data_IF_482572050159
#
_entry.id   IF_482572050159
#
_cell.length_a   1.000
_cell.length_b   1.000
_cell.length_c   1.000
_cell.angle_alpha   90.00
_cell.angle_beta   90.00
_cell.angle_gamma   90.00
#
_symmetry.space_group_name_H-M   'P 1'
#
loop_
_entity.id
_entity.type
_entity.pdbx_description
1 polymer ?
#
# COMPACT_ATOMS: atom_id res chain seq x y z
N UNK A 1 5.41 22.67 4.47
CA UNK A 1 4.49 22.11 3.17
C UNK A 1 3.58 20.93 3.24
N UNK A 2 2.70 20.40 2.57
CA UNK A 2 1.88 19.57 2.49
C UNK A 2 3.02 18.30 1.90
N UNK A 3 2.66 17.11 2.75
CA UNK A 3 3.53 15.65 1.86
C UNK A 3 3.45 15.48 0.71
N UNK A 4 4.28 14.51 -0.20
CA UNK A 4 3.54 13.99 -1.28
C UNK A 4 2.28 13.34 -1.23
N UNK A 5 1.95 12.37 -0.01
CA UNK A 5 0.72 11.66 -0.02
C UNK A 5 -0.30 12.34 0.10
N UNK A 6 -0.34 13.41 0.91
CA UNK A 6 -1.63 14.45 1.15
C UNK A 6 -2.00 15.30 -0.22
N UNK A 7 -0.89 15.69 -0.84
CA UNK A 7 -1.07 16.15 -2.13
C UNK A 7 -2.17 15.36 -3.52
N UNK A 8 -1.43 13.87 -3.38
CA UNK A 8 -1.93 13.02 -3.94
C UNK A 8 -3.40 12.83 -3.53
N UNK A 9 -3.70 13.09 -2.50
CA UNK A 9 -5.26 12.80 -2.30
C UNK A 9 -5.99 14.08 -2.51
N UNK A 10 -5.30 15.43 -2.30
CA UNK A 10 -5.82 16.40 -2.60
C UNK A 10 -6.38 16.79 -4.11
N UNK A 11 -5.47 15.95 -5.13
CA UNK A 11 -5.66 15.70 -6.31
C UNK A 11 -7.07 14.86 -6.94
N UNK A 12 -6.90 13.63 -6.00
CA UNK A 12 -8.06 12.75 -6.46
C UNK A 12 -9.40 13.45 -5.70
N UNK A 13 -9.02 13.94 -4.91
CA UNK A 13 -10.53 14.85 -4.64
C UNK A 13 -10.93 15.62 -5.31
N UNK A 14 -9.91 17.05 -6.01
CA UNK A 14 -10.18 17.66 -6.66
C UNK A 14 -11.15 16.85 -8.09
N UNK A 15 -10.03 16.02 -8.88
CA UNK A 15 -11.07 15.52 -9.56
C UNK A 15 -12.00 14.19 -8.96
N UNK A 16 -13.04 14.53 -7.99
CA UNK A 16 -14.01 14.10 -7.59
C UNK A 16 -14.01 12.58 -7.57
N UNK A 17 -13.06 11.98 -7.42
CA UNK A 17 -12.73 10.50 -6.96
C UNK A 17 -12.19 10.43 -6.39
N UNK A 18 -11.68 8.81 -5.64
CA UNK A 18 -10.98 8.33 -4.59
C UNK A 18 -9.22 8.34 -5.14
N UNK A 19 -8.67 8.28 -4.65
CA UNK A 19 -7.18 7.85 -5.24
C UNK A 19 -7.17 6.53 -4.94
N UNK A 20 -6.75 6.13 -6.16
CA UNK A 20 -6.02 4.89 -6.49
C UNK A 20 -4.82 4.24 -5.78
N UNK A 21 -4.83 3.54 -4.80
CA UNK A 21 -3.29 3.03 -4.48
C UNK A 21 -3.21 1.62 -4.73
N UNK A 22 -1.98 1.11 -5.62
CA UNK A 22 -1.81 0.38 -6.15
C UNK A 22 -0.97 -0.48 -5.39
N UNK A 23 -0.28 -1.95 -4.57
CA UNK A 23 0.14 -2.84 -4.33
C UNK A 23 1.21 -3.67 -5.13
N UNK A 24 2.29 -3.60 -4.94
CA UNK A 24 2.83 -4.85 -5.36
C UNK A 24 4.13 -5.07 -4.90
N UNK A 25 4.74 -6.34 -4.49
CA UNK A 25 5.91 -6.86 -4.23
C UNK A 25 7.39 -6.55 -4.55
N UNK A 26 8.37 -6.08 -4.33
CA UNK A 26 9.97 -5.31 -4.42
C UNK A 26 10.51 -7.06 -5.31
N UNK A 27 10.92 -6.64 -6.64
CA UNK A 27 11.62 -8.08 -7.20
C UNK A 27 11.08 -9.04 -7.39
N UNK A 28 9.65 -8.70 -7.53
CA UNK A 28 9.03 -9.63 -8.16
C UNK A 28 8.61 -10.17 -8.91
N UNK A 29 9.02 -11.51 -10.21
CA UNK A 29 9.54 -11.34 -11.49
C UNK A 29 11.52 -11.35 -11.35
N UNK A 30 11.57 -10.23 -11.44
CA UNK A 30 13.10 -9.45 -11.58
C UNK A 30 13.43 -8.17 -10.60
N UNK A 31 14.06 -7.91 -10.20
CA UNK A 31 14.16 -6.40 -10.13
C UNK A 31 14.38 -5.10 -11.60
N UNK A 32 14.48 -5.68 -12.51
CA UNK A 32 14.07 -4.69 -14.05
C UNK A 32 12.53 -4.64 -14.15
N UNK A 33 12.10 -5.78 -14.55
CA UNK A 33 10.68 -6.23 -14.03
C UNK A 33 9.61 -4.70 -13.39
N UNK A 34 10.34 -5.24 -11.84
CA UNK A 34 9.82 -4.49 -10.82
C UNK A 34 9.53 -3.21 -11.03
N UNK A 35 10.78 -2.57 -11.49
CA UNK A 35 10.94 -1.11 -11.82
C UNK A 35 10.07 -0.60 -12.96
N UNK A 36 9.98 -1.57 -14.18
CA UNK A 36 8.99 -1.30 -14.93
C UNK A 36 7.41 -1.45 -14.77
N UNK A 37 7.50 -2.36 -14.07
CA UNK A 37 5.82 -2.13 -13.75
C UNK A 37 5.83 -1.63 -12.90
N UNK A 38 5.73 -0.19 -11.81
CA UNK A 38 5.59 0.34 -11.00
C UNK A 38 6.40 2.02 -11.69
N UNK A 39 6.54 1.95 -13.01
CA UNK A 39 6.54 3.41 -13.92
C UNK A 39 5.38 2.75 -14.47
N UNK A 40 4.82 1.56 -15.31
CA UNK A 40 3.92 1.29 -15.99
C UNK A 40 2.61 1.84 -15.10
N UNK A 41 2.29 1.56 -13.81
CA UNK A 41 1.00 1.74 -13.67
C UNK A 41 1.05 2.90 -12.83
N UNK A 42 1.88 3.72 -12.56
CA UNK A 42 1.94 5.29 -12.23
C UNK A 42 1.18 6.24 -13.18
N UNK A 43 1.18 6.09 -14.12
CA UNK A 43 0.40 6.18 -15.24
C UNK A 43 -1.25 6.57 -14.77
N UNK A 44 -1.67 5.61 -14.09
CA UNK A 44 -3.26 5.36 -13.73
C UNK A 44 -3.17 5.76 -12.34
N UNK A 45 -2.00 5.05 -10.85
CA UNK A 45 -2.67 5.16 -9.14
C UNK A 45 -2.11 6.66 -9.13
N UNK A 46 -2.38 7.16 -7.85
CA UNK A 46 -2.23 7.95 -7.18
C UNK A 46 -0.74 7.89 -6.05
N UNK A 47 -0.98 6.60 -5.75
CA UNK A 47 0.10 6.16 -4.61
C UNK A 47 0.69 5.19 -4.80
N UNK A 48 1.77 4.97 -4.69
CA UNK A 48 2.54 3.15 -4.66
C UNK A 48 2.74 2.61 -3.67
N UNK A 49 1.89 1.32 -3.34
CA UNK A 49 2.46 0.66 -2.10
C UNK A 49 3.65 -0.22 -2.36
N UNK A 50 4.78 -0.27 -2.32
CA UNK A 50 5.77 -1.39 -2.44
C UNK A 50 6.07 -2.26 -1.17
N UNK A 51 5.56 -3.22 -1.66
CA UNK A 51 5.76 -4.64 -0.49
C UNK A 51 7.12 -5.09 -0.57
N UNK A 52 7.81 -5.00 0.89
CA UNK A 52 9.48 -5.78 1.59
C UNK A 52 8.95 -7.25 1.38
N UNK A 53 9.58 -7.53 0.34
CA UNK A 53 9.18 -9.12 0.82
C UNK A 53 9.72 -10.07 1.84
N UNK A 54 9.00 -10.63 2.55
CA UNK A 54 9.32 -11.51 3.93
C UNK A 54 9.25 -13.09 3.82
N UNK A 55 10.10 -13.73 4.55
CA UNK A 55 9.90 -15.35 4.43
C UNK A 55 8.54 -15.72 5.13
N UNK A 56 8.06 -15.26 6.14
CA UNK A 56 6.94 -15.45 6.92
C UNK A 56 6.15 -14.12 7.03
N UNK A 57 5.51 -14.17 6.03
CA UNK A 57 4.28 -12.98 5.66
C UNK A 57 2.74 -13.01 6.42
N UNK A 58 3.06 -13.30 7.65
CA UNK A 58 1.75 -14.21 8.34
C UNK A 58 0.32 -13.17 7.78
N UNK A 59 0.71 -12.13 7.81
CA UNK A 59 -0.29 -11.08 7.54
C UNK A 59 -0.39 -10.86 6.13
N UNK A 60 -0.40 -11.78 4.76
CA UNK A 60 -0.37 -11.77 3.53
C UNK A 60 -1.31 -12.81 3.26
N UNK A 61 -1.59 -12.49 2.27
CA UNK A 61 -2.46 -13.88 1.14
C UNK A 61 -1.42 -14.58 0.45
N UNK A 62 -2.23 -15.22 0.09
CA UNK A 62 -1.42 -16.32 -0.81
C UNK A 62 -0.85 -16.02 -2.06
N UNK A 63 -1.72 -14.85 -2.79
CA UNK A 63 -1.05 -13.88 -4.06
C UNK A 63 0.11 -13.30 -3.61
N UNK A 64 -0.06 -12.60 -2.59
CA UNK A 64 1.27 -11.76 -2.02
C UNK A 64 2.32 -12.88 -1.54
N UNK A 65 2.22 -13.70 -0.87
CA UNK A 65 2.89 -14.76 -0.53
C UNK A 65 4.03 -15.10 -1.73
N UNK A 66 2.98 -16.03 -2.58
CA UNK A 66 3.28 -16.14 -3.68
C UNK A 66 4.78 -14.77 -4.57
N UNK A 67 4.14 -13.65 -4.79
CA UNK A 67 5.03 -12.86 -5.34
C UNK A 67 6.33 -12.45 -4.34
N UNK A 68 6.18 -12.24 -2.80
CA UNK A 68 7.39 -12.21 -1.83
C UNK A 68 8.19 -13.27 -2.05
N UNK A 69 7.71 -14.68 -2.36
CA UNK A 69 8.70 -15.79 -2.32
C UNK A 69 9.59 -16.04 -3.23
N UNK A 70 8.73 -15.91 -4.81
CA UNK A 70 9.67 -15.68 -6.02
C UNK A 70 10.27 -14.31 -6.24
N UNK A 71 9.99 -13.12 -5.61
CA UNK A 71 11.42 -11.53 -4.86
C UNK A 71 12.34 -12.60 -4.38
N UNK A 72 11.95 -13.50 -3.14
CA UNK A 72 13.62 -13.85 -2.75
C UNK A 72 13.86 -14.87 -3.38
N UNK A 73 13.17 -15.79 -4.08
CA UNK A 73 14.13 -16.84 -4.72
C UNK A 73 14.84 -16.34 -5.48
N UNK A 74 14.34 -15.28 -6.43
CA UNK A 74 15.38 -14.29 -6.89
C UNK A 74 16.53 -12.83 -6.44
N UNK A 75 16.66 -13.54 -5.03
CA UNK A 75 17.50 -13.12 -4.39
C UNK A 75 17.78 -11.51 -4.25
N UNK A 76 16.32 -10.88 -3.88
CA UNK A 76 16.07 -9.46 -3.61
C UNK A 76 16.38 -9.36 -2.13
N UNK A 77 17.17 -8.05 -2.26
CA UNK A 77 17.89 -7.65 -1.04
C UNK A 77 17.12 -6.03 -0.67
N UNK A 78 17.02 -6.00 0.46
CA UNK A 78 17.25 -4.40 1.23
C UNK A 78 17.24 -3.51 0.26
N UNK A 79 18.38 -3.59 -0.09
CA UNK A 79 19.34 -2.68 -0.84
C UNK A 79 18.75 -2.26 -2.42
N UNK A 80 18.21 -3.72 -2.91
CA UNK A 80 17.93 -3.71 -4.10
C UNK A 80 16.48 -2.83 -4.15
N UNK A 81 15.50 -3.23 -2.73
CA UNK A 81 14.58 -2.24 -2.61
C UNK A 81 14.75 -0.83 -3.28
N UNK A 82 15.24 -0.37 -2.02
CA UNK A 82 15.77 0.97 -2.05
C UNK A 82 16.16 1.56 -3.25
N UNK A 83 16.85 0.98 -4.24
CA UNK A 83 17.17 1.01 -5.54
C UNK A 83 16.70 1.49 -6.49
N UNK A 84 15.46 0.22 -6.38
CA UNK A 84 14.55 0.36 -7.34
C UNK A 84 13.66 1.23 -7.37
N UNK A 85 12.80 2.05 -5.86
CA UNK A 85 12.37 3.01 -5.77
C UNK A 85 13.15 4.14 -5.89
N UNK A 86 14.35 4.81 -5.70
CA UNK A 86 15.16 5.22 -6.08
C UNK A 86 15.26 5.64 -7.44
N UNK A 87 15.60 4.93 -8.53
CA UNK A 87 15.61 5.17 -9.45
C UNK A 87 13.86 5.07 -10.29
N UNK A 88 12.81 4.48 -9.80
CA UNK A 88 11.61 4.98 -9.96
C UNK A 88 11.59 6.30 -9.67
N UNK A 89 12.18 7.14 -8.97
CA UNK A 89 11.70 7.98 -8.21
C UNK A 89 12.32 9.21 -9.22
N UNK A 90 13.62 9.39 -10.20
CA UNK A 90 13.94 9.50 -11.17
C UNK A 90 12.74 9.55 -12.60
N UNK A 91 11.83 9.06 -12.58
CA UNK A 91 11.36 8.89 -13.57
C UNK A 91 10.45 10.27 -13.78
N UNK A 92 9.83 10.49 -14.35
CA UNK A 92 8.84 11.81 -14.71
C UNK A 92 7.39 12.03 -14.39
N UNK A 93 7.16 10.37 -14.11
CA UNK A 93 5.74 10.60 -13.85
C UNK A 93 5.75 10.12 -12.38
N UNK A 94 7.10 10.02 -11.55
CA UNK A 94 6.85 9.35 -10.77
C UNK A 94 5.92 9.52 -9.31
N UNK A 95 5.51 8.67 -9.02
CA UNK A 95 3.82 8.95 -7.52
C UNK A 95 5.56 8.96 -6.31
N UNK A 96 4.26 9.58 -4.87
CA UNK A 96 4.40 8.78 -3.58
C UNK A 96 4.72 7.30 -3.46
N UNK A 97 5.46 7.35 -2.85
CA UNK A 97 6.04 5.56 -2.51
C UNK A 97 5.43 5.19 -0.79
N UNK A 98 5.08 4.19 -0.70
CA UNK A 98 4.96 3.87 0.57
C UNK A 98 5.35 2.23 0.66
N UNK A 99 6.18 2.26 1.53
CA UNK A 99 6.97 0.70 1.76
C UNK A 99 5.69 0.01 2.87
N UNK A 100 5.44 -1.51 2.48
CA UNK A 100 4.41 -1.87 3.23
C UNK A 100 5.50 -3.29 3.74
N UNK A 101 5.85 -3.77 5.03
CA UNK A 101 6.32 -4.54 5.17
C UNK A 101 6.40 -5.28 6.91
N UNK A 102 7.10 -5.96 7.37
CA UNK A 102 7.65 -6.50 9.11
C UNK A 102 8.23 -5.78 9.11
N UNK A 103 8.29 -5.51 10.61
CA UNK A 103 8.87 -4.66 11.26
C UNK A 103 10.49 -5.36 11.73
N UNK A 104 10.49 -6.78 12.12
CA UNK A 104 11.90 -7.50 11.79
C UNK A 104 12.78 -7.05 10.95
N UNK A 105 12.49 -6.72 9.42
CA UNK A 105 13.07 -6.50 8.97
C UNK A 105 13.91 -4.63 8.62
N UNK A 106 13.15 -3.82 9.88
CA UNK A 106 13.95 -3.15 10.04
C UNK A 106 14.23 -2.72 11.02
N UNK A 107 14.30 -3.68 12.02
CA UNK A 107 15.04 -3.71 13.50
C UNK A 107 16.33 -4.39 12.53
N UNK A 108 16.32 -5.25 11.90
CA UNK A 108 17.57 -5.97 11.36
C UNK A 108 18.38 -4.69 10.38
N UNK A 109 17.99 -4.26 10.05
CA UNK A 109 18.67 -2.98 9.02
C UNK A 109 18.86 -1.82 9.77
N UNK A 110 18.51 -1.46 10.99
CA UNK A 110 18.66 -0.70 12.29
C UNK A 110 17.72 0.58 11.64
N UNK A 111 16.96 0.95 12.43
CA UNK A 111 15.98 2.01 12.72
C UNK A 111 16.15 2.77 11.90
N UNK A 112 17.37 3.56 12.48
CA UNK A 112 17.58 5.18 12.02
C UNK A 112 18.62 4.87 10.47
N UNK A 113 19.16 3.59 10.20
CA UNK A 113 19.79 3.43 9.05
C UNK A 113 18.62 3.47 8.03
N UNK A 114 17.61 2.47 8.02
CA UNK A 114 16.52 2.71 6.83
C UNK A 114 15.40 3.21 7.41
N UNK A 115 15.55 4.62 8.28
CA UNK A 115 14.59 5.68 7.57
C UNK A 115 16.12 6.60 6.96
N UNK A 116 16.93 6.98 7.58
CA UNK A 116 17.65 7.59 6.32
C UNK A 116 17.45 7.08 4.92
N UNK A 117 17.63 5.61 4.47
CA UNK A 117 17.65 5.19 3.14
C UNK A 117 16.31 5.37 2.58
N UNK A 118 15.38 5.27 3.59
CA UNK A 118 14.21 5.68 3.27
C UNK A 118 13.94 7.16 2.57
N UNK A 119 14.02 7.52 3.24
CA UNK A 119 14.72 9.35 2.57
C UNK A 119 15.12 9.46 1.57
N UNK A 120 16.14 8.79 1.81
CA UNK A 120 17.48 9.10 0.35
C UNK A 120 16.95 8.23 -0.51
N UNK A 121 16.16 7.29 -0.53
CA UNK A 121 15.53 7.23 -1.84
C UNK A 121 13.80 7.06 -2.29
N UNK A 122 13.62 8.27 -1.49
CA UNK A 122 12.19 9.06 -1.86
C UNK A 122 11.11 8.23 -1.35
N UNK A 123 11.34 7.19 -0.53
CA UNK A 123 10.00 6.69 0.51
C UNK A 123 9.33 8.26 1.18
N UNK A 124 8.02 8.12 0.97
CA UNK A 124 7.25 8.71 1.68
C UNK A 124 6.61 8.38 3.29
N UNK A 125 6.26 7.21 2.93
CA UNK A 125 5.48 6.43 3.95
C UNK A 125 5.94 5.35 4.36
N UNK A 126 4.84 4.65 5.61
CA UNK A 126 5.43 2.99 6.16
C UNK A 126 4.27 2.65 6.77
N UNK A 127 3.95 1.54 6.16
CA UNK A 127 3.26 0.68 6.57
C UNK A 127 3.85 -0.33 7.64
N UNK A 128 3.83 -0.99 8.31
CA UNK A 128 4.75 -1.72 9.39
C UNK A 128 3.43 -2.95 9.43
N UNK A 129 3.33 -4.04 9.06
CA UNK A 129 2.04 -4.95 9.62
C UNK A 129 1.89 -5.62 10.79
N UNK A 130 3.07 -5.48 11.87
CA UNK A 130 3.61 -6.12 13.04
C UNK A 130 3.97 -5.42 14.13
N UNK A 131 3.77 -3.90 13.99
CA UNK A 131 3.95 -3.04 14.94
C UNK A 131 2.35 -2.41 14.98
N UNK A 132 1.44 -2.89 16.20
CA UNK A 132 0.15 -1.49 16.37
C UNK A 132 0.53 -1.05 17.23
N UNK A 133 0.06 -0.04 17.62
CA UNK A 133 -0.35 1.04 18.37
C UNK A 133 -0.65 0.16 19.70
N UNK A 134 -0.11 0.69 20.96
CA UNK A 134 0.48 1.78 21.51
C UNK A 134 1.87 1.48 20.85
N UNK A 135 2.23 0.40 20.71
CA UNK A 135 3.94 -0.22 20.57
C UNK A 135 4.36 0.65 19.17
N UNK A 136 3.79 1.36 18.32
CA UNK A 136 4.29 1.66 17.16
C UNK A 136 5.03 3.45 17.67
N UNK A 137 4.57 3.82 18.68
CA UNK A 137 4.50 5.27 18.60
C UNK A 137 6.03 5.53 18.87
N UNK A 138 7.03 5.06 19.44
CA UNK A 138 8.06 5.56 19.25
C UNK A 138 8.58 5.34 18.04
N UNK A 139 8.67 4.19 17.36
CA UNK A 139 9.48 4.55 15.61
C UNK A 139 8.16 5.15 14.98
N UNK A 140 6.64 5.69 15.25
CA UNK A 140 6.44 6.65 14.69
C UNK A 140 6.65 8.08 14.70
N UNK A 141 7.09 8.27 15.81
CA UNK A 141 8.37 9.55 16.16
C UNK A 141 9.65 9.55 15.59
N UNK A 142 10.12 8.51 15.34
CA UNK A 142 11.23 8.48 14.27
C UNK A 142 10.80 8.68 12.81
N UNK A 143 9.90 8.14 12.24
CA UNK A 143 9.32 8.21 10.61
C UNK A 143 8.92 9.67 10.82
N UNK A 144 8.34 10.47 11.39
CA UNK A 144 8.04 11.92 11.68
C UNK A 144 9.01 12.97 11.45
N UNK A 145 10.23 12.36 12.55
CA UNK A 145 11.45 13.28 12.04
C UNK A 145 12.61 13.66 10.72
N UNK A 146 11.74 12.14 10.02
CA UNK A 146 12.71 11.87 8.98
C UNK A 146 11.79 11.94 7.81
N UNK A 147 10.77 13.11 8.18
CA UNK A 147 9.64 13.34 6.83
C UNK A 147 9.01 12.37 6.19
N UNK A 148 8.87 11.02 6.99
CA UNK A 148 8.38 9.75 6.47
C UNK A 148 6.99 9.63 7.45
N UNK A 149 5.57 9.46 6.50
CA UNK A 149 4.33 9.06 7.25
C UNK A 149 4.26 7.65 7.97
N UNK A 150 4.38 7.61 9.22
CA UNK A 150 3.90 6.28 9.35
C UNK A 150 1.97 6.48 9.63
N UNK A 151 2.18 4.97 8.71
CA UNK A 151 0.46 5.00 8.21
C UNK A 151 0.24 3.76 9.29
N UNK A 152 -1.24 4.33 10.02
CA UNK A 152 -2.19 3.18 11.16
C UNK A 152 -2.90 2.77 10.20
N UNK A 153 -2.69 1.01 10.83
CA UNK A 153 -3.73 -0.18 10.64
C UNK A 153 -5.09 0.59 11.10
N UNK A 154 -6.31 0.23 10.82
CA UNK A 154 -7.59 -0.34 11.64
C UNK A 154 -8.12 -1.45 10.89
N UNK A 155 -9.29 -1.69 12.10
CA UNK A 155 -9.57 -2.90 11.67
C UNK A 155 -10.86 -3.38 11.84
N UNK A 156 -11.97 -4.04 10.86
CA UNK A 156 -12.94 -3.73 11.85
C UNK A 156 -13.23 -4.32 12.90
N UNK A 157 -13.10 -4.95 13.80
CA UNK A 157 -13.09 -4.66 15.48
C UNK A 157 -11.96 -4.06 16.23
N UNK A 158 -11.58 -3.17 15.50
CA UNK A 158 -10.84 -2.01 16.41
C UNK A 158 -11.84 -0.60 17.06
N UNK A 159 -12.03 -0.88 18.12
CA UNK A 159 -13.37 0.05 18.82
C UNK A 159 -13.14 1.53 18.86
N UNK A 160 -14.14 2.13 18.93
CA UNK A 160 -14.47 3.61 18.94
C UNK A 160 -13.59 4.32 19.54
N UNK A 161 -12.99 4.00 20.75
CA UNK A 161 -12.16 4.51 21.51
C UNK A 161 -10.82 4.06 21.11
N UNK A 162 -10.63 3.08 20.70
CA UNK A 162 -9.20 2.94 20.35
C UNK A 162 -8.85 3.54 18.41
N UNK A 163 -10.19 3.93 17.77
CA UNK A 163 -10.05 4.24 16.36
C UNK A 163 -9.72 5.85 16.63
N UNK A 164 -10.25 6.30 18.00
CA UNK A 164 -9.88 8.13 18.11
C UNK A 164 -8.62 8.04 18.73
N UNK A 165 -8.59 7.30 19.13
CA UNK A 165 -6.47 7.26 20.13
C UNK A 165 -5.64 6.86 19.14
N UNK A 166 -5.70 6.20 17.74
CA UNK A 166 -4.88 5.54 16.93
C UNK A 166 -4.97 7.24 15.74
N UNK A 167 -5.99 7.08 15.79
CA UNK A 167 -6.29 8.35 14.55
C UNK A 167 -5.82 10.16 15.15
N UNK A 168 -5.63 10.32 16.60
CA UNK A 168 -4.87 10.94 17.24
C UNK A 168 -3.53 11.55 16.78
N UNK A 169 -3.02 9.90 16.99
CA UNK A 169 -1.64 9.94 17.32
C UNK A 169 -0.90 9.65 15.69
N UNK A 170 -2.16 9.12 14.38
CA UNK A 170 -2.21 9.13 13.41
C UNK A 170 -1.51 10.49 12.25
N UNK A 171 -0.26 10.01 11.25
CA UNK A 171 -0.29 11.18 10.03
C UNK A 171 -1.18 10.98 9.04
N UNK A 172 -1.58 11.90 8.39
CA UNK A 172 -2.68 12.02 7.00
C UNK A 172 -3.50 10.88 6.55
N UNK A 173 -2.85 9.66 6.40
CA UNK A 173 -3.67 8.99 5.93
C UNK A 173 -3.68 7.64 6.90
N UNK A 174 -4.20 6.90 6.92
CA UNK A 174 -4.88 6.07 7.73
C UNK A 174 -5.27 4.65 6.88
N UNK A 175 -4.83 3.54 7.07
CA UNK A 175 -5.31 2.37 6.61
C UNK A 175 -6.18 1.72 7.06
N UNK A 176 -7.44 1.25 6.53
CA UNK A 176 -8.73 0.71 6.60
C UNK A 176 -8.70 -1.12 5.88
N UNK A 177 -8.08 -2.17 7.00
CA UNK A 177 -8.41 -3.04 6.73
C UNK A 177 -9.80 -3.95 6.39
N UNK A 178 -10.63 -4.14 5.70
CA UNK A 178 -12.00 -4.36 5.35
C UNK A 178 -12.38 -5.92 6.01
N UNK A 179 -11.65 -6.57 5.78
CA UNK A 179 -11.30 -8.01 6.35
C UNK A 179 -11.08 -8.91 7.09
N UNK A 180 -11.31 -9.83 7.89
CA UNK A 180 -10.74 -10.25 9.16
C UNK A 180 -10.25 -11.57 9.21
N UNK A 181 -9.57 -11.73 7.73
CA UNK A 181 -9.19 -13.41 7.27
C UNK A 181 -7.99 -12.85 6.74
N UNK A 182 -6.93 -13.70 6.63
CA UNK A 182 -5.72 -13.39 5.52
C UNK A 182 -6.22 -13.81 3.84
N UNK A 183 -5.82 -12.75 2.47
CA UNK A 183 -6.49 -12.62 2.19
C UNK A 183 -6.51 -14.13 0.89
N UNK A 184 -7.85 -14.73 1.01
CA UNK A 184 -8.06 -15.91 0.00
C UNK A 184 -9.23 -16.56 1.49
N UNK A 185 -9.53 -16.07 2.39
CA UNK A 185 -10.36 -16.86 3.24
C UNK A 185 -11.88 -16.04 2.61
N UNK A 186 -13.19 -17.48 3.06
CA UNK A 186 -14.47 -17.78 2.38
C UNK A 186 -14.78 -16.29 2.80
N UNK A 187 -14.82 -15.67 3.96
CA UNK A 187 -16.00 -14.95 4.45
C UNK A 187 -15.79 -13.24 3.80
N UNK A 188 -16.92 -13.27 2.77
CA UNK A 188 -17.29 -12.03 2.09
C UNK A 188 -17.67 -10.81 2.21
N UNK A 189 -17.07 -9.91 3.00
CA UNK A 189 -17.74 -9.02 3.50
C UNK A 189 -18.68 -8.28 2.87
N UNK A 190 -19.66 -7.72 3.17
CA UNK A 190 -20.13 -7.09 1.84
C UNK A 190 -20.23 -5.50 1.73
N UNK A 191 -19.98 -5.29 0.71
CA UNK A 191 -19.48 -3.62 0.18
C UNK A 191 -20.45 -2.79 1.22
N UNK A 192 -21.57 -2.80 1.28
CA UNK A 192 -22.46 -1.87 2.59
C UNK A 192 -22.12 -2.05 3.59
N UNK A 193 -21.65 -3.40 4.11
CA UNK A 193 -20.67 -3.37 5.82
C UNK A 193 -19.05 -3.33 5.42
N UNK A 194 -18.59 -2.35 4.88
CA UNK A 194 -17.38 -2.40 4.16
C UNK A 194 -17.38 -0.60 4.25
N UNK A 195 -18.66 -0.34 3.83
CA UNK A 195 -18.84 0.96 3.57
C UNK A 195 -19.24 2.09 5.07
N UNK A 196 -20.21 1.19 5.94
CA UNK A 196 -20.55 1.09 7.03
C UNK A 196 -19.24 1.68 8.40
N UNK A 197 -18.76 0.95 7.87
CA UNK A 197 -17.35 1.01 9.18
C UNK A 197 -16.37 1.97 8.55
N UNK A 198 -16.47 2.18 7.09
CA UNK A 198 -15.28 3.51 6.51
C UNK A 198 -16.11 4.84 7.26
N UNK A 199 -17.35 5.02 6.89
CA UNK A 199 -18.23 6.02 7.30
C UNK A 199 -18.17 6.05 9.19
N UNK A 200 -18.00 5.47 10.06
CA UNK A 200 -17.65 5.24 11.13
C UNK A 200 -16.19 5.93 11.96
N UNK A 201 -15.62 5.53 10.77
CA UNK A 201 -14.42 6.01 11.07
C UNK A 201 -13.89 7.63 10.62
N UNK A 202 -14.78 7.86 9.66
CA UNK A 202 -14.52 9.07 9.08
C UNK A 202 -15.48 9.94 9.81
N UNK A 203 -16.56 9.50 10.67
CA UNK A 203 -16.85 10.69 11.37
C UNK A 203 -16.58 10.86 13.10
N UNK A 204 -15.59 9.65 13.13
CA UNK A 204 -14.46 9.84 14.61
C UNK A 204 -13.48 10.70 13.89
N UNK A 205 -13.22 10.92 12.86
CA UNK A 205 -11.77 11.37 11.96
C UNK A 205 -12.26 12.09 10.81
N UNK A 206 -12.83 12.91 10.54
CA UNK A 206 -13.09 13.40 9.20
C UNK A 206 -12.11 13.99 8.58
N UNK A 207 -11.09 14.84 9.23
CA UNK A 207 -9.54 15.45 8.31
C UNK A 207 -8.91 14.08 8.39
N UNK A 208 -9.00 12.97 8.22
CA UNK A 208 -7.84 11.84 8.45
C UNK A 208 -8.47 11.33 6.51
N UNK A 209 -7.37 11.26 5.83
CA UNK A 209 -7.86 10.43 4.48
C UNK A 209 -7.66 8.97 4.91
N UNK A 210 -8.78 8.26 4.61
CA UNK A 210 -9.28 7.13 4.95
C UNK A 210 -8.77 6.09 3.95
N UNK A 211 -8.10 5.24 3.27
CA UNK A 211 -7.72 4.03 2.69
C UNK A 211 -8.71 2.58 3.20
N UNK A 212 -9.40 1.84 2.03
CA UNK A 212 -9.97 0.67 2.26
C UNK A 212 -8.71 0.11 1.31
N UNK A 213 -8.37 -1.16 1.79
CA UNK A 213 -7.53 -2.18 1.48
C UNK A 213 -8.42 -3.44 1.98
N UNK A 214 -8.41 -4.39 0.93
CA UNK A 214 -8.55 -5.77 0.76
C UNK A 214 -9.38 -5.77 0.17
N UNK A 215 -10.13 -6.75 -0.58
CA UNK A 215 -11.22 -7.06 -1.00
C UNK A 215 -11.77 -6.24 -1.95
N UNK A 216 -10.96 -5.47 -2.77
CA UNK A 216 -11.53 -4.29 -4.18
C UNK A 216 -10.30 -5.20 -5.16
N UNK A 217 -11.67 -5.08 -5.87
CA UNK A 217 -11.04 -5.84 -7.55
C UNK A 217 -11.60 -5.16 -8.33
N UNK A 218 -11.02 -5.76 -9.55
CA UNK A 218 -12.56 -4.92 -10.74
C UNK A 218 -13.85 -4.72 -10.76
N UNK A 219 -14.59 -6.00 -10.10
CA UNK A 219 -15.30 -6.46 -9.86
C UNK A 219 -16.01 -4.94 -8.60
N UNK A 220 -15.58 -4.77 -7.72
CA UNK A 220 -15.93 -4.32 -6.42
C UNK A 220 -15.79 -3.05 -6.32
N UNK A 221 -14.63 -2.24 -6.93
CA UNK A 221 -13.99 -0.84 -7.17
C UNK A 221 -14.99 0.40 -7.48
N UNK A 222 -16.22 -0.01 -8.19
CA UNK A 222 -17.27 1.11 -8.24
C UNK A 222 -18.16 1.07 -6.69
N UNK A 223 -18.07 -0.05 -6.24
CA UNK A 223 -19.13 0.17 -4.70
C UNK A 223 -18.37 1.17 -4.12
N UNK A 224 -17.20 1.80 -4.09
CA UNK A 224 -16.52 2.53 -3.33
C UNK A 224 -15.64 4.09 -4.02
N UNK A 225 -16.73 4.22 -4.80
CA UNK A 225 -16.11 5.70 -5.89
C UNK A 225 -16.39 7.02 -4.42
N UNK A 226 -17.06 6.83 -3.52
CA UNK A 226 -17.46 7.90 -2.40
C UNK A 226 -16.60 8.08 -1.26
N UNK A 227 -14.99 7.24 -1.91
CA UNK A 227 -14.34 7.06 -0.14
C UNK A 227 -12.65 7.99 -0.67
N UNK A 228 -12.27 7.93 0.35
CA UNK A 228 -11.19 8.87 -0.16
C UNK A 228 -10.03 8.02 -0.34
N UNK A 229 -9.94 6.70 -0.44
CA UNK A 229 -8.92 5.88 -1.51
C UNK A 229 -9.13 4.85 -1.08
N UNK A 230 -8.82 3.78 -2.57
CA UNK A 230 -8.37 2.70 -2.36
C UNK A 230 -7.54 1.88 -3.12
N UNK A 231 -7.11 0.55 -2.58
CA UNK A 231 -5.69 -0.10 -2.67
C UNK A 231 -6.37 -1.49 -3.35
N UNK A 232 -5.46 -1.13 -4.10
CA UNK A 232 -5.83 -2.99 -5.11
C UNK A 232 -4.69 -3.64 -4.86
N UNK A 233 -4.08 -4.63 -4.53
CA UNK A 233 -2.63 -5.39 -4.18
C UNK A 233 -3.05 -7.06 -4.67
N UNK A 234 -3.48 -7.58 -3.91
CA UNK A 234 -4.13 -9.45 -4.47
C UNK A 234 -4.09 -9.14 -5.89
N UNK A 235 -5.24 -8.69 -6.95
CA UNK A 235 -5.22 -8.45 -7.49
C UNK A 235 -4.16 -8.52 -8.91
N UNK A 236 -3.22 -7.49 -8.41
CA UNK A 236 -2.23 -7.10 -9.14
C UNK A 236 -1.19 -8.19 -9.25
N UNK A 237 -0.55 -8.66 -8.10
CA UNK A 237 0.41 -9.74 -8.12
C UNK A 237 -0.47 -10.89 -8.31
N UNK A 238 -1.70 -11.08 -8.67
CA UNK A 238 -2.20 -12.58 -9.11
C UNK A 238 -2.00 -12.37 -10.81
N UNK A 239 -2.59 -11.07 -10.94
CA UNK A 239 -1.89 -10.62 -12.67
C UNK A 239 -0.49 -11.19 -13.08
N UNK A 240 0.70 -10.34 -11.92
CA UNK A 240 1.49 -10.82 -12.37
C UNK A 240 2.00 -12.13 -12.48
N UNK A 241 1.48 -13.29 -11.79
CA UNK A 241 1.73 -14.54 -11.40
C UNK A 241 1.14 -15.23 -12.81
N UNK A 242 -0.21 -14.54 -12.93
CA UNK A 242 -0.81 -15.20 -14.50
C UNK A 242 -0.17 -14.70 -15.73
N UNK A 243 0.59 -13.81 -16.08
CA UNK A 243 1.32 -13.22 -17.09
C UNK A 243 2.42 -14.06 -16.60
N UNK A 244 2.97 -14.19 -15.85
CA UNK A 244 4.69 -14.96 -15.76
C UNK A 244 4.20 -16.36 -16.55
N UNK A 245 3.00 -17.16 -15.80
CA UNK A 245 2.85 -18.70 -16.14
C UNK A 245 2.47 -18.65 -17.55
N UNK A 246 2.19 -17.70 -18.42
CA UNK A 246 1.36 -17.72 -20.01
C UNK A 246 2.60 -17.33 -20.34
N UNK A 247 3.94 -17.11 -19.89
CA UNK A 247 4.63 -16.30 -20.65
C UNK A 247 4.55 -15.29 -21.68
N UNK A 248 3.52 -14.62 -20.60
CA UNK A 248 3.35 -13.13 -21.48
C UNK A 248 4.10 -11.73 -20.55
N UNK A 249 3.94 -10.72 -21.01
CA UNK A 249 4.62 -9.64 -20.40
C UNK A 249 3.86 -8.55 -19.59
N UNK A 250 3.91 -9.19 -18.17
CA UNK A 250 3.76 -8.78 -16.80
C UNK A 250 3.23 -7.31 -16.68
N UNK A 251 4.10 -6.74 -17.31
CA UNK A 251 4.14 -5.03 -17.30
C UNK A 251 3.07 -4.65 -17.81
N UNK A 252 2.62 -4.86 -19.45
CA UNK A 252 1.68 -4.32 -20.53
C UNK A 252 0.45 -5.03 -19.29
N UNK A 253 0.24 -6.29 -18.95
CA UNK A 253 -0.80 -6.59 -18.44
C UNK A 253 -1.53 -5.99 -17.30
N UNK A 254 -0.21 -5.65 -16.45
CA UNK A 254 -0.74 -4.93 -15.13
C UNK A 254 -1.02 -3.72 -15.57
N UNK A 255 -0.04 -3.06 -16.05
CA UNK A 255 -0.70 -1.92 -17.03
C UNK A 255 -1.83 -1.67 -17.10
N UNK A 256 -2.43 -2.10 -18.35
CA UNK A 256 -4.08 -2.79 -18.87
C UNK A 256 -4.83 -2.72 -17.86
N UNK A 257 -4.73 -3.53 -16.51
CA UNK A 257 -5.77 -3.37 -15.72
C UNK A 257 -5.67 -2.52 -14.75
N UNK A 258 -4.43 -2.12 -14.24
CA UNK A 258 -5.27 -0.92 -13.60
C UNK A 258 -5.59 0.52 -14.12
N UNK A 259 -5.12 0.66 -15.46
CA UNK A 259 -6.06 1.72 -16.18
C UNK A 259 -7.81 1.17 -16.59
N UNK A 260 -8.00 0.05 -16.16
CA UNK A 260 -9.58 -0.22 -16.17
C UNK A 260 -9.68 0.48 -14.76
N UNK A 261 -9.02 -0.20 -14.07
CA UNK A 261 -9.43 -0.21 -12.48
C UNK A 261 -9.46 1.94 -12.48
N UNK A 262 -8.79 2.39 -12.93
CA UNK A 262 -8.57 3.92 -12.93
C UNK A 262 -10.41 5.00 -13.31
N UNK A 263 -10.05 4.20 -14.51
CA UNK A 263 -11.62 4.27 -15.61
C UNK A 263 -12.82 3.75 -14.75
N UNK A 264 -13.03 3.10 -13.73
CA UNK A 264 -13.77 2.71 -12.78
C UNK A 264 -14.48 3.38 -11.97
N UNK A 265 -12.89 4.56 -11.35
CA UNK A 265 -13.39 5.23 -10.29
C UNK A 265 -13.33 6.69 -10.75
N UNK A 266 -12.99 6.83 -12.54
CA UNK A 266 -13.08 8.26 -12.41
C UNK A 266 -14.58 8.61 -12.90
#
# INVERSE_FOLDING_TARGET
>A
MLNPISLAFKKAKNEKRPALLTYTVAGDSSKKQSLEILKAISNYADILEVGVPHNTPVADGGQIQTSAYRAIKNGIKMNDIFKIVSDFKKSKNSKPVIFMGYYNMIFQYGENNFLKKCKKSGVNGLIVVDLPWPENKIFSKKCKKNSINFIQLLSPTTSNKRIKSITKDSHDMIYYISMLSTTGGKLKVSPKKILANYNKIKKISPKKNCVIGFGITEKTISNFKNTDGLVVGSQICKEITRSLNNRQNPVINVSKMVSKLRKKIS
#
